data_IF_651392192356
#
_entry.id   IF_651392192356
#
_cell.length_a   1.000
_cell.length_b   1.000
_cell.length_c   1.000
_cell.angle_alpha   90.00
_cell.angle_beta   90.00
_cell.angle_gamma   90.00
#
_symmetry.space_group_name_H-M   'P 1'
#
loop_
_entity.id
_entity.type
_entity.pdbx_description
1 polymer ?
#
# COMPACT_ATOMS: atom_id res chain seq x y z
N UNK A 1 -7.76 6.04 12.99
CA UNK A 1 -6.35 5.67 14.12
C UNK A 1 -5.45 6.38 13.89
N UNK A 2 -4.67 6.65 14.67
CA UNK A 2 -3.27 7.09 14.29
C UNK A 2 -2.42 6.53 14.18
N UNK A 3 -1.44 5.67 13.71
CA UNK A 3 -0.42 4.93 13.25
C UNK A 3 0.94 5.27 12.88
N UNK A 4 1.55 4.52 13.76
CA UNK A 4 2.93 4.99 13.44
C UNK A 4 3.66 3.41 12.44
N UNK A 5 3.77 4.30 11.53
CA UNK A 5 4.56 3.05 10.25
C UNK A 5 6.39 3.25 10.29
N UNK A 6 6.37 2.18 10.82
CA UNK A 6 8.14 2.25 10.95
C UNK A 6 8.85 1.49 10.34
N UNK A 7 9.37 2.36 8.85
CA UNK A 7 10.29 1.16 7.89
C UNK A 7 11.42 1.05 8.36
N UNK A 8 11.79 -0.43 9.03
CA UNK A 8 12.92 -0.85 9.29
C UNK A 8 14.20 -0.44 8.88
N UNK A 9 14.96 -0.50 9.85
CA UNK A 9 16.39 0.36 9.85
C UNK A 9 16.45 1.21 8.90
N UNK A 10 17.58 2.19 9.07
CA UNK A 10 17.93 3.22 8.55
C UNK A 10 18.39 3.07 6.55
N UNK A 11 18.62 4.38 6.15
CA UNK A 11 18.64 3.95 4.53
C UNK A 11 19.99 3.86 4.43
N UNK A 12 21.06 4.27 5.24
CA UNK A 12 22.54 4.29 5.32
C UNK A 12 23.06 4.45 7.10
N UNK A 13 24.14 3.93 6.70
CA UNK A 13 25.06 4.09 8.54
C UNK A 13 24.61 2.92 9.16
N UNK A 14 24.66 3.01 10.71
CA UNK A 14 25.15 2.17 11.82
C UNK A 14 23.96 1.01 11.96
N UNK A 15 22.75 1.04 11.37
CA UNK A 15 21.62 0.46 11.59
C UNK A 15 21.18 0.10 10.06
N UNK A 16 21.99 -0.22 9.28
CA UNK A 16 21.59 -0.99 8.04
C UNK A 16 20.70 -2.39 7.66
N UNK A 17 19.90 -2.49 7.22
CA UNK A 17 19.15 -4.08 7.55
C UNK A 17 19.90 -5.16 6.70
N UNK A 18 19.59 -6.39 6.84
CA UNK A 18 19.94 -7.16 5.96
C UNK A 18 20.27 -7.57 4.31
N UNK A 19 21.09 -8.02 3.73
CA UNK A 19 21.24 -8.54 2.50
C UNK A 19 21.17 -9.44 1.84
N UNK A 20 20.34 -10.00 1.21
CA UNK A 20 19.91 -10.80 0.81
C UNK A 20 19.25 -11.02 -1.14
N UNK A 21 19.84 -12.22 -1.74
CA UNK A 21 19.12 -12.07 -3.25
C UNK A 21 18.90 -10.83 -3.96
N UNK A 22 20.21 -9.91 -3.86
CA UNK A 22 19.91 -8.68 -4.55
C UNK A 22 19.22 -7.63 -3.84
N UNK A 23 18.57 -7.90 -2.97
CA UNK A 23 17.85 -6.65 -2.03
C UNK A 23 18.91 -6.33 -0.83
N UNK A 24 18.30 -4.89 -0.42
CA UNK A 24 18.32 -4.44 0.75
C UNK A 24 17.49 -4.20 1.89
N UNK A 25 17.06 -4.81 3.15
CA UNK A 25 15.73 -4.68 3.47
C UNK A 25 15.20 -3.51 4.10
N UNK A 26 16.75 -2.70 4.29
CA UNK A 26 15.81 -0.65 4.05
C UNK A 26 15.52 -0.59 2.98
N UNK A 27 15.48 -1.21 2.24
CA UNK A 27 14.89 -0.09 0.76
C UNK A 27 13.62 -1.23 0.70
N UNK A 28 13.41 -2.27 0.92
CA UNK A 28 12.43 -3.02 0.62
C UNK A 28 11.51 -2.22 1.81
N UNK A 29 11.69 -2.43 2.71
CA UNK A 29 10.76 -1.71 4.13
C UNK A 29 9.97 -0.32 3.68
N UNK A 30 10.76 0.28 3.08
CA UNK A 30 10.49 1.19 2.66
C UNK A 30 9.78 1.35 1.27
N UNK A 31 9.61 0.60 0.49
CA UNK A 31 8.57 0.59 -0.70
C UNK A 31 7.49 -0.03 -0.33
N UNK A 32 7.46 -1.16 0.21
CA UNK A 32 6.12 -1.84 1.01
C UNK A 32 5.63 -0.84 2.14
N UNK A 33 6.27 0.06 3.05
CA UNK A 33 5.98 0.75 3.95
C UNK A 33 4.90 2.11 2.93
N UNK A 34 5.38 2.47 2.04
CA UNK A 34 4.98 3.47 1.28
C UNK A 34 3.48 2.81 0.70
N UNK A 35 3.30 1.96 0.25
CA UNK A 35 2.12 1.32 -0.15
C UNK A 35 1.47 1.19 0.97
N UNK A 36 1.76 0.31 2.22
CA UNK A 36 0.80 0.55 3.32
C UNK A 36 -0.05 1.67 3.24
N UNK A 37 0.85 2.64 4.08
CA UNK A 37 0.51 4.11 4.29
C UNK A 37 -0.54 3.85 3.38
N UNK A 38 -0.15 4.54 2.10
CA UNK A 38 -1.51 4.93 0.63
C UNK A 38 -2.58 4.29 1.37
N UNK A 39 -2.66 2.94 1.63
CA UNK A 39 -4.18 1.86 1.69
C UNK A 39 -4.36 2.21 3.40
N UNK A 40 -3.62 2.35 3.52
CA UNK A 40 -3.97 2.93 5.67
C UNK A 40 -5.20 4.35 4.88
N UNK A 41 -3.94 5.23 4.41
CA UNK A 41 -4.59 6.69 4.23
C UNK A 41 -5.92 6.96 3.67
N UNK A 42 -6.03 5.75 2.52
CA UNK A 42 -7.39 5.06 1.73
C UNK A 42 -8.68 4.81 2.89
N UNK A 43 -8.66 4.21 4.04
CA UNK A 43 -8.89 3.27 4.64
C UNK A 43 -9.47 4.81 5.61
N UNK A 44 -8.91 5.88 5.71
CA UNK A 44 -9.49 7.24 6.57
C UNK A 44 -8.73 7.28 7.57
N UNK A 45 -7.35 6.41 7.99
CA UNK A 45 -6.38 6.34 8.87
C UNK A 45 -5.24 7.87 8.85
N UNK A 46 -4.61 8.06 9.99
CA UNK A 46 -3.51 9.14 9.89
C UNK A 46 -2.64 8.65 10.09
N UNK A 47 -1.13 8.59 9.12
CA UNK A 47 -0.04 7.96 9.74
C UNK A 47 0.62 8.80 10.19
N UNK A 48 1.90 8.27 10.55
CA UNK A 48 3.46 8.69 10.69
C UNK A 48 3.96 8.19 10.68
N UNK A 49 5.52 8.45 9.56
CA UNK A 49 6.33 7.65 9.37
C UNK A 49 7.39 8.00 9.70
N UNK A 50 8.94 6.71 10.63
CA UNK A 50 9.80 7.13 10.84
C UNK A 50 11.03 6.61 10.04
N UNK A 51 11.09 7.10 9.03
CA UNK A 51 11.60 7.27 7.99
C UNK A 51 12.90 7.98 8.67
N UNK A 52 14.36 7.46 9.59
CA UNK A 52 15.26 7.87 9.91
C UNK A 52 16.53 7.71 8.86
N UNK A 53 16.79 8.22 7.90
CA UNK A 53 17.32 8.18 6.83
C UNK A 53 19.13 8.09 6.94
N UNK A 54 19.29 9.25 7.98
CA UNK A 54 20.85 9.85 8.36
C UNK A 54 20.64 10.11 10.01
N UNK A 55 21.69 10.48 9.94
CA UNK A 55 22.24 11.63 11.30
C UNK A 55 21.96 10.58 12.81
N UNK A 56 22.33 9.34 13.03
CA UNK A 56 22.34 8.13 13.84
C UNK A 56 23.58 7.81 14.38
N UNK A 57 23.94 8.21 15.51
CA UNK A 57 25.26 7.79 16.13
C UNK A 57 25.33 6.15 16.36
N UNK A 58 24.47 5.30 16.37
CA UNK A 58 24.37 4.36 17.07
C UNK A 58 22.70 3.68 16.80
N UNK A 59 23.06 2.06 16.70
CA UNK A 59 21.52 1.63 16.67
C UNK A 59 20.63 2.06 17.59
N UNK A 60 21.20 2.16 19.21
CA UNK A 60 20.39 2.35 20.12
C UNK A 60 19.91 4.16 19.77
N UNK A 61 20.58 4.60 19.25
CA UNK A 61 19.86 6.47 18.74
C UNK A 61 18.86 6.13 17.85
N UNK A 62 18.72 4.96 16.42
CA UNK A 62 18.61 5.01 15.48
C UNK A 62 16.99 4.33 16.46
N UNK A 63 16.98 3.52 16.84
CA UNK A 63 15.51 2.74 17.95
C UNK A 63 14.96 4.39 18.85
N UNK A 64 15.72 4.53 19.35
CA UNK A 64 15.42 5.83 19.93
C UNK A 64 14.61 7.03 19.12
N UNK A 65 15.01 7.43 18.44
CA UNK A 65 14.35 8.74 17.25
C UNK A 65 13.29 7.29 16.35
N UNK A 66 12.93 6.43 16.62
CA UNK A 66 11.88 5.97 15.96
C UNK A 66 11.01 5.98 16.78
N UNK A 67 11.43 5.13 17.90
CA UNK A 67 10.25 5.06 18.64
C UNK A 67 9.47 6.50 19.39
N UNK A 68 10.30 7.08 19.77
CA UNK A 68 9.97 8.39 19.67
C UNK A 68 8.85 9.55 18.91
N UNK A 69 8.96 9.00 17.67
CA UNK A 69 8.09 9.79 16.52
C UNK A 69 6.28 8.61 17.26
N UNK A 70 6.67 7.81 17.28
CA UNK A 70 5.27 7.16 17.69
C UNK A 70 4.51 7.66 18.72
N UNK A 71 5.30 7.80 19.91
CA UNK A 71 5.48 8.28 21.35
C UNK A 71 4.50 9.84 21.68
N UNK A 72 5.29 10.38 20.82
CA UNK A 72 5.65 12.29 20.43
C UNK A 72 4.45 12.49 19.50
N UNK A 73 3.98 11.84 18.92
CA UNK A 73 2.43 11.53 18.21
C UNK A 73 1.25 11.27 18.91
N UNK A 74 1.48 10.70 19.85
CA UNK A 74 0.55 9.70 20.51
C UNK A 74 -0.51 8.97 19.65
N UNK A 75 0.37 8.29 19.11
CA UNK A 75 -0.21 7.01 18.38
C UNK A 75 -1.14 6.39 18.67
N UNK A 76 -1.97 5.35 18.22
CA UNK A 76 -3.33 4.12 18.67
C UNK A 76 -2.46 2.70 18.78
N UNK A 77 -1.32 3.08 17.54
CA UNK A 77 -1.02 1.86 17.10
C UNK A 77 0.74 1.78 16.32
N UNK A 78 1.73 0.94 16.93
CA UNK A 78 2.95 1.36 15.92
C UNK A 78 3.54 0.11 15.51
N UNK A 79 3.81 0.11 14.07
CA UNK A 79 3.91 -1.13 12.97
C UNK A 79 5.50 -0.65 12.47
N UNK A 80 6.42 -2.15 13.32
CA UNK A 80 7.56 -1.74 12.30
C UNK A 80 7.53 -2.80 10.88
N UNK A 81 7.84 -2.62 9.94
CA UNK A 81 8.08 -3.29 9.01
C UNK A 81 9.74 -4.03 8.35
N UNK A 82 9.63 -5.28 8.40
CA UNK A 82 10.87 -5.68 8.09
C UNK A 82 10.95 -6.86 7.53
N UNK A 83 12.15 -7.27 6.96
CA UNK A 83 12.17 -8.68 6.45
C UNK A 83 13.33 -9.32 6.98
N UNK A 84 13.44 -10.39 7.43
CA UNK A 84 13.53 -11.33 7.88
C UNK A 84 15.08 -11.94 7.49
N UNK A 85 16.10 -12.65 8.40
CA UNK A 85 17.31 -13.26 7.61
C UNK A 85 17.56 -14.50 8.14
N UNK A 86 18.44 -15.35 8.17
CA UNK A 86 19.26 -16.15 8.39
C UNK A 86 18.60 -17.91 8.05
N UNK A 87 18.50 -18.05 6.30
CA UNK A 87 17.79 -19.36 5.99
C UNK A 87 16.67 -19.62 6.40
N UNK A 88 15.83 -19.06 6.82
CA UNK A 88 14.51 -19.05 6.87
C UNK A 88 13.62 -19.32 6.26
N UNK A 89 12.02 -19.27 5.88
CA UNK A 89 11.13 -19.04 5.19
C UNK A 89 9.91 -18.82 5.80
N UNK A 90 9.35 -17.28 5.18
CA UNK A 90 7.72 -16.97 5.40
C UNK A 90 7.38 -15.74 6.42
N UNK A 91 6.23 -15.80 7.19
CA UNK A 91 6.21 -14.41 7.47
C UNK A 91 6.04 -14.89 9.47
N UNK A 92 6.61 -13.94 10.46
CA UNK A 92 6.13 -13.87 11.46
C UNK A 92 6.23 -12.43 11.86
N UNK A 93 4.93 -12.49 13.29
CA UNK A 93 4.91 -11.22 13.60
C UNK A 93 5.19 -11.12 15.19
N UNK A 94 5.76 -9.84 15.89
CA UNK A 94 6.56 -9.81 16.89
C UNK A 94 5.41 -9.06 17.60
N UNK A 95 4.72 -8.81 18.51
CA UNK A 95 4.11 -8.64 19.81
C UNK A 95 4.23 -8.79 20.90
N UNK A 96 4.24 -7.68 22.28
CA UNK A 96 4.49 -7.74 23.50
C UNK A 96 3.57 -9.11 23.97
N UNK A 97 4.78 -9.75 24.91
CA UNK A 97 3.92 -11.01 25.25
C UNK A 97 3.17 -12.13 24.33
N UNK A 98 3.64 -12.11 23.39
CA UNK A 98 3.21 -12.59 21.67
C UNK A 98 1.62 -12.49 21.67
N UNK A 99 0.74 -11.47 22.21
CA UNK A 99 -0.34 -11.01 22.06
C UNK A 99 -0.90 -10.89 20.36
N UNK A 100 -2.31 -11.66 20.32
CA UNK A 100 -2.94 -11.27 19.10
C UNK A 100 -3.51 -10.32 18.85
N UNK A 101 -2.88 -8.90 18.91
CA UNK A 101 -3.14 -7.67 18.87
C UNK A 101 -3.53 -7.57 17.31
N UNK A 102 -4.43 -6.25 17.30
CA UNK A 102 -4.86 -5.68 15.69
C UNK A 102 -5.05 -6.84 14.62
N UNK A 103 -5.38 -8.05 14.86
CA UNK A 103 -5.70 -8.90 14.32
C UNK A 103 -4.23 -9.54 13.56
N UNK A 104 -3.54 -9.89 14.27
CA UNK A 104 -2.04 -10.12 13.30
C UNK A 104 -1.74 -11.47 13.20
N UNK A 105 -3.33 -12.58 13.62
CA UNK A 105 -3.03 -13.74 13.74
C UNK A 105 -3.67 -13.75 12.26
N UNK A 106 -4.62 -12.69 11.58
CA UNK A 106 -5.28 -12.67 10.52
C UNK A 106 -4.43 -12.19 9.64
N UNK A 107 -3.51 -11.04 9.55
CA UNK A 107 -2.51 -10.92 8.92
C UNK A 107 -1.54 -12.00 8.70
N UNK A 108 -0.85 -12.99 9.68
CA UNK A 108 -0.18 -13.98 9.32
C UNK A 108 -0.94 -15.29 8.45
N UNK A 109 -2.56 -15.88 8.49
CA UNK A 109 -3.21 -16.34 7.76
C UNK A 109 -3.04 -16.21 6.36
N UNK A 110 -3.53 -14.80 6.17
CA UNK A 110 -3.61 -14.20 4.57
C UNK A 110 -2.52 -14.19 3.96
N UNK A 111 -1.40 -13.96 4.52
CA UNK A 111 0.29 -13.99 4.09
C UNK A 111 0.38 -15.50 3.84
N UNK A 112 0.02 -16.56 4.42
CA UNK A 112 0.03 -17.86 3.93
C UNK A 112 -0.90 -18.36 2.81
N UNK A 113 -1.94 -17.71 3.07
CA UNK A 113 -2.96 -18.05 1.38
C UNK A 113 -2.16 -17.35 0.18
N UNK A 114 -1.31 -16.28 0.56
CA UNK A 114 -0.23 -15.90 -0.39
C UNK A 114 0.62 -16.85 -1.07
N UNK A 115 1.14 -17.91 0.21
CA UNK A 115 2.20 -18.93 -0.13
C UNK A 115 3.38 -18.81 0.84
N UNK A 116 3.15 -17.65 1.93
CA UNK A 116 4.08 -17.46 2.74
C UNK A 116 4.08 -18.56 3.78
N UNK A 117 5.03 -18.75 4.26
CA UNK A 117 4.72 -19.92 5.48
C UNK A 117 4.37 -19.20 7.10
N UNK A 118 3.11 -19.37 7.26
CA UNK A 118 2.72 -18.90 8.61
C UNK A 118 3.53 -19.24 9.72
N UNK A 119 4.83 -18.83 10.55
CA UNK A 119 5.22 -18.95 11.71
C UNK A 119 5.00 -18.45 13.14
N UNK A 120 3.86 -17.92 12.67
CA UNK A 120 2.71 -17.15 14.14
C UNK A 120 3.61 -16.15 14.89
N UNK A 121 3.02 -15.58 15.58
CA UNK A 121 2.91 -14.47 16.40
C UNK A 121 4.18 -15.06 17.83
N UNK A 122 5.33 -14.05 17.89
CA UNK A 122 6.61 -14.88 18.68
C UNK A 122 6.50 -13.30 19.49
N UNK A 123 7.11 -13.50 21.08
CA UNK A 123 7.41 -12.57 21.88
C UNK A 123 8.49 -11.81 21.37
N UNK A 124 7.97 -10.00 21.23
CA UNK A 124 8.94 -9.16 21.15
C UNK A 124 9.20 -8.16 22.37
N UNK A 125 9.41 -8.90 23.48
CA UNK A 125 9.55 -8.07 24.83
C UNK A 125 11.13 -7.46 24.93
N UNK A 126 11.96 -8.10 23.92
CA UNK A 126 13.42 -7.78 23.86
C UNK A 126 13.71 -6.55 22.34
N UNK A 127 12.26 -6.61 21.75
CA UNK A 127 12.80 -5.74 20.78
C UNK A 127 12.52 -4.36 20.72
N UNK A 128 13.12 -2.98 20.67
CA UNK A 128 12.62 -1.66 20.79
C UNK A 128 11.62 -1.38 20.70
N UNK A 129 11.44 -2.04 18.63
CA UNK A 129 10.04 -1.08 18.22
C UNK A 129 8.59 -1.85 18.44
N UNK A 130 9.05 -3.08 19.66
CA UNK A 130 8.04 -3.80 20.21
C UNK A 130 7.31 -2.96 21.81
N UNK A 131 8.82 -3.16 22.47
CA UNK A 131 8.20 -2.48 24.02
C UNK A 131 8.87 -1.32 24.01
N UNK A 132 9.02 -0.28 23.59
CA UNK A 132 9.45 0.90 23.70
C UNK A 132 8.61 2.37 23.33
N UNK A 133 7.25 1.63 22.05
CA UNK A 133 6.23 2.70 22.40
C UNK A 133 4.92 2.46 23.21
N UNK A 134 4.71 3.68 23.36
CA UNK A 134 3.21 3.61 24.22
C UNK A 134 2.18 3.16 24.14
N UNK A 135 1.94 3.44 22.63
CA UNK A 135 1.07 2.65 21.66
C UNK A 135 1.13 1.07 22.11
N UNK A 136 -0.10 0.50 21.46
CA UNK A 136 0.22 -1.17 21.42
C UNK A 136 1.65 -1.27 20.06
N UNK A 137 2.29 -2.32 19.93
CA UNK A 137 3.39 -2.29 18.76
C UNK A 137 3.21 -3.82 18.39
N UNK A 138 3.39 -3.34 17.20
CA UNK A 138 3.85 -5.08 16.63
C UNK A 138 5.18 -4.73 15.36
N UNK A 139 5.76 -5.78 15.43
CA UNK A 139 7.08 -5.98 14.12
C UNK A 139 6.64 -6.94 13.77
N UNK A 140 6.51 -6.70 12.05
CA UNK A 140 6.41 -7.71 11.20
C UNK A 140 7.33 -8.12 10.37
N UNK A 141 7.72 -9.52 10.54
CA UNK A 141 8.86 -9.66 9.51
C UNK A 141 7.81 -10.53 8.08
N UNK A 142 8.06 -10.10 7.28
CA UNK A 142 7.42 -9.97 6.31
C UNK A 142 7.36 -11.76 5.44
N UNK A 143 8.51 -11.56 5.11
CA UNK A 143 9.51 -12.73 4.45
C UNK A 143 10.97 -13.17 4.88
N UNK A 144 11.51 -13.96 4.56
CA UNK A 144 12.95 -13.71 4.28
C UNK A 144 14.12 -13.68 3.25
N UNK A 145 14.77 -12.52 2.86
CA UNK A 145 15.12 -11.69 2.43
C UNK A 145 16.14 -12.49 1.86
N UNK A 146 16.70 -13.57 2.70
CA UNK A 146 17.85 -14.55 1.81
C UNK A 146 17.48 -15.89 1.19
N UNK A 147 16.08 -15.94 1.15
CA UNK A 147 15.39 -17.18 0.50
C UNK A 147 15.07 -16.47 -0.74
N UNK A 148 15.29 -17.19 -1.77
CA UNK A 148 14.75 -16.61 -3.41
C UNK A 148 13.41 -16.90 -3.56
N UNK A 149 12.55 -17.47 -2.74
CA UNK A 149 11.21 -18.58 -2.94
C UNK A 149 10.52 -16.82 -2.52
N UNK A 150 10.98 -16.84 -1.44
CA UNK A 150 10.29 -15.86 -0.20
C UNK A 150 10.38 -14.48 -1.19
N UNK A 151 11.49 -13.78 -1.45
CA UNK A 151 11.94 -12.68 -2.20
C UNK A 151 11.13 -13.01 -3.64
N UNK A 152 10.93 -13.82 -4.93
CA UNK A 152 10.21 -14.19 -5.41
C UNK A 152 9.02 -13.56 -5.64
N UNK A 153 7.99 -14.36 -4.18
CA UNK A 153 6.91 -14.17 -3.54
C UNK A 153 5.87 -12.42 -3.05
N UNK A 154 7.43 -11.83 -2.62
CA UNK A 154 7.53 -10.76 -2.20
C UNK A 154 7.56 -10.12 -3.42
N UNK A 155 8.45 -10.23 -4.52
CA UNK A 155 8.36 -9.03 -5.64
C UNK A 155 7.18 -8.76 -6.51
N UNK A 156 6.15 -10.21 -6.06
CA UNK A 156 5.33 -10.42 -7.30
C UNK A 156 4.42 -10.10 -7.17
N UNK A 157 4.23 -9.99 -5.38
CA UNK A 157 3.00 -9.47 -4.73
C UNK A 157 3.14 -8.47 -3.61
N UNK A 158 4.20 -7.49 -4.21
CA UNK A 158 3.88 -6.21 -3.12
C UNK A 158 2.96 -5.47 -3.04
N UNK A 159 1.74 -5.24 -3.69
CA UNK A 159 0.62 -4.43 -3.41
C UNK A 159 -0.35 -5.50 -2.73
N UNK A 160 -0.26 -6.84 -2.93
CA UNK A 160 -1.52 -7.36 -1.87
C UNK A 160 -0.81 -7.84 -0.85
N UNK A 161 0.81 -7.78 -0.47
CA UNK A 161 0.96 -8.13 0.86
C UNK A 161 0.67 -6.82 1.55
N UNK A 162 1.00 -5.73 1.11
CA UNK A 162 0.60 -4.26 1.61
C UNK A 162 -0.72 -4.21 1.51
N UNK A 163 -1.62 -4.38 1.10
CA UNK A 163 -3.07 -4.44 1.06
C UNK A 163 -3.39 -5.53 2.24
N UNK A 164 -3.23 -6.59 2.43
CA UNK A 164 -3.00 -7.86 3.71
C UNK A 164 -3.19 -7.03 5.05
N UNK A 165 -1.76 -6.49 4.69
CA UNK A 165 -1.15 -5.93 6.21
C UNK A 165 -2.18 -4.48 6.92
N UNK A 166 -2.48 -3.80 5.72
CA UNK A 166 -3.44 -2.25 5.77
C UNK A 166 -4.78 -2.75 6.24
N UNK A 167 -5.56 -3.98 6.03
CA UNK A 167 -6.79 -4.98 6.07
C UNK A 167 -6.82 -5.18 7.38
N UNK A 168 -5.64 -5.80 7.54
CA UNK A 168 -5.08 -6.50 9.31
C UNK A 168 -5.03 -5.79 9.84
N UNK A 169 -4.71 -4.63 9.77
CA UNK A 169 -4.50 -3.66 10.66
C UNK A 169 -5.28 -3.17 11.12
N UNK A 170 -6.19 -2.75 10.30
CA UNK A 170 -7.62 -1.95 10.78
C UNK A 170 -8.78 -2.93 10.95
N UNK A 171 -8.73 -3.81 10.33
CA UNK A 171 -10.41 -4.60 10.93
C UNK A 171 -11.41 -4.28 9.42
N UNK A 172 -10.35 -3.55 8.44
CA UNK A 172 -11.58 -2.41 7.24
C UNK A 172 -11.28 -3.38 5.94
N UNK A 173 -12.13 -3.64 4.76
CA UNK A 173 -11.48 -3.86 3.56
C UNK A 173 -11.34 -3.12 2.76
N UNK A 174 -10.12 -2.49 2.18
CA UNK A 174 -10.22 -1.56 0.78
C UNK A 174 -10.89 -2.55 -0.22
N UNK A 175 -11.85 -1.51 -0.60
CA UNK A 175 -12.75 -1.26 -1.99
C UNK A 175 -11.92 -1.91 -3.16
N UNK A 176 -12.11 -3.15 -3.83
CA UNK A 176 -11.42 -3.69 -4.63
C UNK A 176 -11.49 -2.84 -6.00
N UNK A 177 -12.15 -0.92 -5.39
CA UNK A 177 -12.00 0.32 -6.46
C UNK A 177 -9.96 0.29 -7.04
N UNK A 178 -10.44 -0.80 -8.06
CA UNK A 178 -8.76 -0.08 -8.89
C UNK A 178 -9.31 1.04 -9.99
N UNK A 179 -8.75 1.54 -9.07
CA UNK A 179 -8.79 2.92 -9.88
C UNK A 179 -8.23 2.85 -11.75
N UNK A 180 -10.21 2.64 -11.86
CA UNK A 180 -9.94 2.71 -13.34
C UNK A 180 -10.30 4.05 -14.62
N UNK A 181 -10.45 3.93 -15.83
CA UNK A 181 -10.20 4.88 -16.33
C UNK A 181 -11.70 4.73 -17.35
N UNK A 182 -12.57 5.08 -17.81
CA UNK A 182 -13.59 5.08 -19.16
C UNK A 182 -12.86 5.90 -20.22
N UNK A 183 -12.83 5.17 -21.31
CA UNK A 183 -12.49 5.69 -22.66
C UNK A 183 -13.80 5.36 -23.46
N UNK A 184 -14.12 6.46 -24.20
CA UNK A 184 -15.41 6.67 -25.16
C UNK A 184 -14.84 5.78 -26.34
N UNK A 185 -15.82 5.54 -27.51
CA UNK A 185 -15.88 5.71 -29.00
C UNK A 185 -15.28 6.95 -29.32
N UNK A 186 -14.77 6.84 -30.63
CA UNK A 186 -14.49 8.50 -31.40
C UNK A 186 -16.40 9.00 -31.13
N UNK A 187 -16.19 10.16 -31.10
CA UNK A 187 -17.67 11.11 -30.46
C UNK A 187 -18.32 11.26 -32.17
N UNK A 188 -19.35 11.45 -32.49
CA UNK A 188 -20.12 11.50 -33.41
C UNK A 188 -19.76 13.32 -33.75
N UNK A 189 -19.82 13.50 -35.10
CA UNK A 189 -19.86 14.66 -35.12
C UNK A 189 -21.30 15.61 -34.60
N UNK A 190 -21.37 16.57 -34.30
CA UNK A 190 -22.27 17.33 -33.32
C UNK A 190 -23.65 17.71 -34.27
N UNK A 191 -23.67 17.80 -35.79
CA UNK A 191 -24.98 17.52 -37.05
C UNK A 191 -24.49 17.20 -38.21
N UNK A 192 -25.39 16.26 -38.71
CA UNK A 192 -24.95 16.29 -40.38
C UNK A 192 -24.41 17.78 -40.84
N UNK A 193 -23.23 17.46 -41.72
CA UNK A 193 -22.67 18.50 -42.75
C UNK A 193 -21.86 19.59 -41.60
N UNK A 194 -20.96 18.96 -40.75
CA UNK A 194 -20.51 19.77 -39.46
C UNK A 194 -19.04 18.32 -39.09
N UNK A 195 -17.94 19.03 -39.42
CA UNK A 195 -17.22 18.08 -39.27
C UNK A 195 -16.03 18.57 -38.13
N UNK A 196 -17.71 18.51 -37.07
CA UNK A 196 -16.86 18.73 -35.46
C UNK A 196 -17.78 18.31 -34.15
N UNK A 197 -16.89 18.21 -33.01
CA UNK A 197 -17.44 17.15 -31.99
C UNK A 197 -18.69 18.67 -31.17
N UNK A 198 -19.51 18.39 -30.46
CA UNK A 198 -19.94 19.45 -29.52
C UNK A 198 -19.91 18.72 -28.44
N UNK A 199 -18.28 19.37 -27.80
CA UNK A 199 -17.63 18.61 -26.72
C UNK A 199 -18.35 19.63 -25.26
N UNK A 200 -19.33 20.71 -25.23
CA UNK A 200 -20.45 21.27 -24.31
C UNK A 200 -21.09 20.40 -24.12
N UNK A 201 -21.43 19.83 -25.38
CA UNK A 201 -22.72 18.44 -25.23
C UNK A 201 -22.37 17.43 -24.49
N UNK A 202 -21.36 16.91 -25.01
CA UNK A 202 -20.63 15.68 -24.78
C UNK A 202 -20.40 15.52 -23.00
N UNK A 203 -20.01 16.76 -22.52
CA UNK A 203 -19.51 16.51 -21.20
C UNK A 203 -20.38 16.47 -20.19
N UNK A 204 -21.87 17.15 -20.61
CA UNK A 204 -23.02 16.68 -19.55
C UNK A 204 -23.24 15.34 -19.01
N UNK A 205 -22.80 14.47 -20.02
CA UNK A 205 -22.92 12.77 -19.24
C UNK A 205 -21.60 12.27 -18.54
N UNK A 206 -20.30 13.58 -18.28
CA UNK A 206 -19.83 13.38 -17.54
C UNK A 206 -19.81 14.23 -15.97
N UNK A 207 -20.30 14.41 -15.62
CA UNK A 207 -21.11 15.69 -14.33
C UNK A 207 -20.14 14.93 -13.22
N UNK A 208 -19.90 15.79 -12.45
CA UNK A 208 -18.65 15.85 -11.52
C UNK A 208 -17.59 14.73 -12.17
N UNK A 209 -17.19 14.56 -13.08
CA UNK A 209 -16.02 13.62 -13.44
C UNK A 209 -14.93 14.56 -14.19
N UNK A 210 -13.87 14.38 -13.64
CA UNK A 210 -12.76 15.12 -15.08
C UNK A 210 -12.80 14.35 -15.64
N UNK A 211 -12.42 15.21 -17.00
CA UNK A 211 -12.54 14.25 -18.22
C UNK A 211 -11.03 15.02 -19.20
N UNK A 212 -10.62 14.12 -20.23
CA UNK A 212 -9.76 14.77 -20.96
C UNK A 212 -9.94 14.23 -22.10
N UNK A 213 -10.00 15.31 -23.27
CA UNK A 213 -10.47 15.26 -24.46
C UNK A 213 -9.11 14.75 -25.21
N UNK A 214 -9.00 13.96 -25.89
CA UNK A 214 -8.07 13.31 -26.80
C UNK A 214 -8.90 13.66 -28.27
N UNK A 215 -7.43 13.62 -29.25
CA UNK A 215 -7.52 13.09 -30.63
C UNK A 215 -6.34 12.41 -31.41
N UNK A 216 -6.59 12.02 -32.45
CA UNK A 216 -5.86 11.98 -33.47
C UNK A 216 -6.75 12.15 -35.06
N UNK A 217 -5.78 11.34 -36.19
CA UNK A 217 -6.53 11.48 -37.24
C UNK A 217 -7.52 11.04 -37.48
N UNK A 218 -8.20 10.02 -36.64
CA UNK A 218 -9.33 9.21 -37.14
C UNK A 218 -10.71 9.53 -36.46
N UNK A 219 -10.36 10.46 -35.09
CA UNK A 219 -11.45 11.43 -34.57
C UNK A 219 -11.06 12.16 -33.18
N UNK A 220 -11.99 12.52 -32.27
CA UNK A 220 -12.03 12.51 -31.21
C UNK A 220 -12.36 11.38 -29.90
N UNK A 221 -12.19 11.38 -28.87
CA UNK A 221 -12.45 10.84 -27.77
C UNK A 221 -12.22 11.42 -26.33
N UNK A 222 -12.79 10.87 -25.33
CA UNK A 222 -12.77 11.84 -24.26
C UNK A 222 -12.36 10.02 -23.04
N UNK A 223 -11.57 10.44 -22.44
CA UNK A 223 -10.77 9.36 -21.39
C UNK A 223 -11.10 10.21 -19.93
N UNK A 224 -11.66 9.67 -19.00
CA UNK A 224 -11.68 10.33 -17.81
C UNK A 224 -10.82 10.03 -16.82
N UNK A 225 -10.56 10.72 -15.54
CA UNK A 225 -9.80 10.78 -14.34
C UNK A 225 -9.54 9.37 -13.76
N UNK A 226 -9.33 8.81 -13.31
CA UNK A 226 -9.32 7.34 -12.36
C UNK A 226 -10.55 7.39 -11.82
N UNK A 227 -11.52 6.18 -11.70
CA UNK A 227 -13.00 6.78 -10.89
C UNK A 227 -13.07 5.27 -10.32
N UNK A 228 -14.28 4.97 -9.18
CA UNK A 228 -14.32 3.76 -8.60
C UNK A 228 -14.98 2.43 -9.80
N UNK A 229 -14.80 1.25 -9.53
CA UNK A 229 -15.41 0.42 -10.20
C UNK A 229 -17.39 0.78 -10.28
N UNK A 230 -17.73 0.99 -9.78
CA UNK A 230 -19.22 1.49 -9.02
C UNK A 230 -19.50 2.78 -10.36
N UNK A 231 -18.73 3.32 -10.08
CA UNK A 231 -18.92 5.07 -11.17
C UNK A 231 -18.58 4.55 -12.34
N UNK A 232 -17.20 3.59 -12.91
CA UNK A 232 -17.30 2.75 -13.97
C UNK A 232 -18.70 2.44 -15.07
N UNK A 233 -18.95 1.31 -13.77
CA UNK A 233 -20.18 1.10 -14.52
C UNK A 233 -21.32 1.96 -14.70
N UNK A 234 -21.67 2.78 -13.64
CA UNK A 234 -22.66 3.61 -13.52
C UNK A 234 -22.09 4.58 -15.37
N UNK A 235 -21.39 5.43 -15.37
CA UNK A 235 -20.96 5.95 -16.96
C UNK A 235 -20.74 5.25 -18.10
N UNK A 236 -20.50 3.89 -17.99
CA UNK A 236 -20.54 2.71 -19.19
C UNK A 236 -22.15 2.79 -19.27
N UNK A 237 -23.19 2.65 -18.03
CA UNK A 237 -24.37 2.90 -18.83
C UNK A 237 -25.09 3.83 -19.35
N UNK A 238 -24.68 5.15 -18.28
CA UNK A 238 -24.72 6.17 -19.09
C UNK A 238 -24.98 6.78 -20.41
N UNK A 239 -23.24 6.08 -20.97
CA UNK A 239 -22.80 6.55 -22.19
C UNK A 239 -23.36 5.79 -23.48
N UNK A 240 -23.76 4.51 -22.96
CA UNK A 240 -24.31 3.54 -23.91
C UNK A 240 -23.36 3.24 -25.21
N UNK A 241 -24.08 3.80 -26.13
CA UNK A 241 -22.63 3.31 -27.47
C UNK A 241 -22.05 4.21 -27.90
N UNK A 242 -21.69 4.98 -27.00
CA UNK A 242 -20.08 5.97 -26.91
C UNK A 242 -19.08 5.27 -26.07
N UNK A 243 -19.61 4.40 -25.03
CA UNK A 243 -18.27 3.29 -24.00
C UNK A 243 -17.47 2.44 -25.11
N UNK A 244 -16.29 2.78 -25.11
CA UNK A 244 -15.60 1.55 -25.36
C UNK A 244 -15.31 1.01 -24.62
N UNK A 245 -14.65 1.63 -23.25
CA UNK A 245 -13.23 0.40 -22.84
C UNK A 245 -13.44 0.95 -21.15
N UNK A 246 -13.44 0.38 -20.65
CA UNK A 246 -12.59 0.68 -18.87
C UNK A 246 -11.88 -0.33 -18.74
N UNK A 247 -10.34 0.77 -18.35
CA UNK A 247 -9.21 0.52 -18.32
C UNK A 247 -8.54 0.87 -16.95
N UNK A 248 -7.43 -0.02 -16.49
CA UNK A 248 -6.43 0.11 -15.48
C UNK A 248 -5.42 1.19 -15.71
#
# INVERSE_FOLDING_TARGET
>A
MKICLDYGHTLNGVDSGAIGCGYREQDCTREIGKIVKSYLEQLGHTTYETNIDGNVTSISDSMYKRYSIANDNCVDLCVSLHLNAGGGTGSEIYTYNSADIQNASVILNKLSDLGLRNRGIKSGNKLAMVSRPKAKAMLIEICFIDTDADMKLYAANKNEIAKIIAEGLTGQTLSNDYKKYIVTNYLPNAYAGYDGVDINYTLKYFDGVKTYVRSNNSGVWIETEYLTESKCQELKQTLGSWFYSINQ
#
